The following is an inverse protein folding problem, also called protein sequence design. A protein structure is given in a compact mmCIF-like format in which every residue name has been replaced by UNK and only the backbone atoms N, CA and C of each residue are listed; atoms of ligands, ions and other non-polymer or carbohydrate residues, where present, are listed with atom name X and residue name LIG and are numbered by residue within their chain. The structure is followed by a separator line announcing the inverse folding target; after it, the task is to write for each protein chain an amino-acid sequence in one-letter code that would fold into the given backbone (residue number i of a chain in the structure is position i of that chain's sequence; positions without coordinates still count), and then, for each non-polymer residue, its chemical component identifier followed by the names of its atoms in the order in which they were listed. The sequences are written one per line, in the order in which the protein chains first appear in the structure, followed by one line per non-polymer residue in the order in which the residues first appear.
data_IF_880516135350
#
_entry.id   IF_880516135350
#
_cell.length_a   1.000
_cell.length_b   1.000
_cell.length_c   1.000
_cell.angle_alpha   90.00
_cell.angle_beta   90.00
_cell.angle_gamma   90.00
#
_symmetry.space_group_name_H-M   'P 1'
#
loop_
_entity.id
_entity.type
_entity.pdbx_description
1 polymer ?
#
# COMPACT_ATOMS: atom_id res chain seq x y z
N UNK A 1 -4.04 34.51 -12.02
CA UNK A 1 -3.42 33.27 -11.23
C UNK A 1 -3.19 33.18 -9.56
N UNK A 2 -4.65 32.91 -9.07
CA UNK A 2 -4.65 32.68 -7.94
C UNK A 2 -5.58 31.98 -6.87
N UNK A 3 -6.64 31.99 -7.75
CA UNK A 3 -7.65 30.50 -6.62
C UNK A 3 -7.65 29.46 -7.07
N UNK A 4 -7.57 29.01 -8.21
CA UNK A 4 -7.31 27.45 -8.79
C UNK A 4 -6.39 26.52 -7.98
N UNK A 5 -5.53 27.57 -7.93
CA UNK A 5 -3.53 26.69 -7.22
C UNK A 5 -3.69 26.98 -6.18
N UNK A 6 -4.91 27.42 -5.35
CA UNK A 6 -5.27 27.65 -3.77
C UNK A 6 -5.40 25.96 -3.31
N UNK A 7 -6.55 25.60 -4.29
CA UNK A 7 -7.32 24.55 -4.04
C UNK A 7 -6.51 23.22 -3.92
N UNK A 8 -5.88 22.77 -5.49
CA UNK A 8 -4.86 22.14 -5.83
C UNK A 8 -3.70 21.78 -4.96
N UNK A 9 -3.17 23.02 -4.28
CA UNK A 9 -1.99 22.68 -2.98
C UNK A 9 -2.97 21.98 -1.83
N UNK A 10 -4.30 21.88 -1.45
CA UNK A 10 -4.73 21.17 -0.42
C UNK A 10 -5.42 19.93 -0.79
N UNK A 11 -5.48 20.33 -1.69
CA UNK A 11 -5.41 18.52 -2.44
C UNK A 11 -4.65 17.48 -2.70
N UNK A 12 -3.32 18.26 -3.38
CA UNK A 12 -2.28 17.55 -3.08
C UNK A 12 -1.48 17.03 -1.64
N UNK A 13 -1.40 16.81 -0.79
CA UNK A 13 -0.99 17.08 0.59
C UNK A 13 -2.05 15.67 0.80
N UNK A 14 -3.08 16.12 0.68
CA UNK A 14 -4.19 14.78 1.02
C UNK A 14 -4.06 13.61 0.46
N UNK A 15 -4.20 13.50 -1.03
CA UNK A 15 -3.65 12.09 -2.01
C UNK A 15 -2.59 11.51 -1.20
N UNK A 16 -1.54 12.58 -1.05
CA UNK A 16 -0.20 11.80 -0.67
C UNK A 16 -0.15 11.32 0.82
N UNK A 17 -0.82 11.80 2.31
CA UNK A 17 -0.91 11.31 3.17
C UNK A 17 -1.95 10.08 2.74
N UNK A 18 -3.15 10.08 1.72
CA UNK A 18 -3.92 8.81 1.73
C UNK A 18 -3.66 7.63 0.98
N UNK A 19 -2.22 8.03 -0.15
CA UNK A 19 -0.96 7.05 -0.19
C UNK A 19 -0.97 6.34 0.67
N UNK A 20 -0.19 7.19 1.15
CA UNK A 20 0.85 7.13 3.06
C UNK A 20 0.00 5.56 3.29
N UNK A 21 -0.79 6.39 4.03
CA UNK A 21 -1.71 5.59 5.42
C UNK A 21 -2.21 4.16 4.25
N UNK A 22 -2.35 4.30 3.19
CA UNK A 22 -3.15 2.89 2.05
C UNK A 22 -1.45 2.13 2.12
N UNK A 23 -0.58 2.50 2.10
CA UNK A 23 1.09 1.51 2.24
C UNK A 23 1.12 0.91 3.37
N UNK A 24 1.12 2.10 4.74
CA UNK A 24 0.99 1.56 5.98
C UNK A 24 0.07 0.71 6.25
N UNK A 25 -0.88 0.64 6.00
CA UNK A 25 -1.98 0.00 6.48
C UNK A 25 -1.45 -1.39 5.47
N UNK A 26 -1.72 -1.62 4.40
CA UNK A 26 -0.75 -3.01 3.88
C UNK A 26 0.30 -3.50 4.39
N UNK A 27 1.16 -2.88 4.53
CA UNK A 27 2.68 -3.52 5.25
C UNK A 27 2.27 -3.75 6.43
N UNK A 28 1.78 -3.52 7.56
CA UNK A 28 1.17 -3.33 8.83
C UNK A 28 0.30 -4.92 9.03
N UNK A 29 -0.51 -5.01 7.93
CA UNK A 29 -1.45 -6.12 7.42
C UNK A 29 -0.49 -7.45 7.25
N UNK A 30 0.39 -7.00 6.60
CA UNK A 30 0.90 -8.35 5.97
C UNK A 30 1.91 -8.72 7.05
N UNK A 31 2.62 -7.39 7.64
CA UNK A 31 3.38 -8.09 8.89
C UNK A 31 2.93 -8.56 9.95
N UNK A 32 1.68 -8.23 10.46
CA UNK A 32 0.51 -8.93 11.15
C UNK A 32 0.44 -10.41 10.74
N UNK A 33 0.30 -11.14 9.32
CA UNK A 33 0.21 -12.20 8.76
C UNK A 33 1.24 -12.95 9.30
N UNK A 34 2.65 -12.29 8.80
CA UNK A 34 4.00 -13.04 9.29
C UNK A 34 4.09 -13.34 11.23
N UNK A 35 4.07 -13.10 11.75
CA UNK A 35 3.72 -12.77 12.86
C UNK A 35 3.24 -13.69 13.32
N UNK A 36 1.98 -13.62 13.11
CA UNK A 36 0.74 -14.80 13.22
C UNK A 36 1.06 -16.20 13.06
N UNK A 37 1.82 -16.28 12.11
CA UNK A 37 2.53 -17.85 11.76
C UNK A 37 4.17 -18.03 12.21
N UNK A 38 4.16 -17.07 12.92
CA UNK A 38 5.53 -17.35 13.80
C UNK A 38 6.91 -16.60 12.96
N UNK A 39 6.28 -16.58 11.87
CA UNK A 39 7.36 -15.60 11.06
C UNK A 39 8.40 -14.60 10.96
N UNK A 40 9.46 -14.40 10.58
CA UNK A 40 10.10 -13.46 10.78
C UNK A 40 10.33 -12.27 9.74
N UNK A 41 10.41 -10.92 10.20
CA UNK A 41 10.45 -10.21 8.48
C UNK A 41 11.71 -9.32 8.73
N UNK A 42 11.91 -8.91 7.64
CA UNK A 42 13.76 -7.53 7.85
C UNK A 42 13.29 -6.76 8.26
N UNK A 43 13.60 -5.86 8.81
CA UNK A 43 13.09 -4.27 8.87
C UNK A 43 13.50 -3.42 6.84
N UNK A 44 12.13 -4.34 6.41
CA UNK A 44 11.42 -3.90 4.93
C UNK A 44 10.25 -2.87 5.08
N UNK A 45 10.52 -1.85 4.28
CA UNK A 45 8.99 -0.98 3.68
C UNK A 45 8.18 -1.51 2.41
N UNK A 46 9.30 -2.90 1.64
CA UNK A 46 8.84 -3.10 0.51
C UNK A 46 8.14 -4.27 0.80
N UNK A 47 6.60 -3.59 0.27
CA UNK A 47 5.21 -4.66 0.33
C UNK A 47 5.52 -5.47 -0.68
N UNK A 48 6.50 -6.11 -2.02
CA UNK A 48 6.69 -7.34 -2.25
C UNK A 48 7.01 -8.16 -1.48
N UNK A 49 8.22 -7.39 -0.79
CA UNK A 49 9.36 -8.75 -0.34
C UNK A 49 8.46 -9.47 0.83
N UNK A 50 7.12 -8.52 1.80
CA UNK A 50 6.69 -9.39 2.52
C UNK A 50 5.46 -10.11 2.02
N UNK A 51 5.00 -9.82 0.54
CA UNK A 51 4.26 -10.60 0.00
C UNK A 51 4.68 -11.99 -0.46
N UNK A 52 6.27 -11.94 -0.78
CA UNK A 52 6.79 -13.23 -1.47
C UNK A 52 7.00 -13.91 -0.16
N UNK A 53 7.25 -12.97 1.14
CA UNK A 53 7.58 -14.10 2.71
C UNK A 53 6.51 -14.79 3.25
N UNK A 54 5.05 -13.66 2.95
CA UNK A 54 3.85 -14.66 3.22
C UNK A 54 3.70 -15.77 2.36
N UNK A 55 4.10 -15.79 1.22
CA UNK A 55 3.93 -16.74 0.14
C UNK A 55 5.12 -18.07 0.45
N UNK A 56 6.15 -17.52 1.07
CA UNK A 56 6.85 -18.84 1.83
C UNK A 56 6.92 -19.26 2.92
N UNK A 57 5.86 -18.69 3.47
CA UNK A 57 5.18 -18.92 4.71
C UNK A 57 3.45 -19.93 4.76
N UNK A 58 3.33 -20.37 2.76
CA UNK A 58 2.65 -20.74 2.38
C UNK A 58 1.65 -19.97 2.27
N UNK A 59 0.91 -18.71 2.42
CA UNK A 59 0.15 -18.00 2.60
C UNK A 59 -0.12 -17.23 1.50
N UNK A 60 -0.96 -17.52 0.12
CA UNK A 60 -0.72 -17.20 -1.01
C UNK A 60 -1.98 -15.95 -0.82
N UNK A 61 -1.29 -14.62 -0.66
CA UNK A 61 -2.37 -13.43 -0.97
C UNK A 61 -2.69 -13.16 -2.48
N UNK A 62 -3.86 -13.53 -2.79
CA UNK A 62 -4.25 -13.37 -4.14
C UNK A 62 -4.43 -11.66 -4.95
N UNK A 63 -3.11 -11.33 -4.76
CA UNK A 63 -2.72 -10.16 -5.45
C UNK A 63 -1.61 -9.57 -5.98
N UNK A 64 -1.69 -9.24 -7.10
CA UNK A 64 -0.46 -8.80 -8.31
C UNK A 64 0.70 -8.40 -7.93
N UNK A 65 1.74 -8.26 -8.25
CA UNK A 65 3.34 -7.97 -7.71
C UNK A 65 2.95 -6.14 -8.09
N UNK A 66 2.55 -5.91 -8.73
CA UNK A 66 2.24 -4.46 -9.76
C UNK A 66 1.15 -3.59 -9.10
N UNK A 67 -0.08 -4.09 -8.19
CA UNK A 67 -0.69 -3.75 -7.30
C UNK A 67 0.07 -3.38 -6.09
N UNK A 68 0.94 -4.07 -5.51
CA UNK A 68 1.37 -4.15 -4.77
C UNK A 68 2.72 -2.84 -4.73
N UNK A 69 3.57 -2.99 -5.41
CA UNK A 69 4.09 -2.38 -6.24
C UNK A 69 3.59 -0.72 -6.22
N UNK A 70 2.55 -0.40 -6.91
CA UNK A 70 1.69 0.74 -6.94
C UNK A 70 1.52 1.74 -5.57
N UNK A 71 1.47 0.97 -4.52
CA UNK A 71 1.53 1.52 -3.35
C UNK A 71 2.82 1.68 -2.99
N UNK A 72 3.78 1.48 -3.04
CA UNK A 72 4.93 1.95 -2.54
C UNK A 72 5.40 3.74 -3.41
N UNK A 73 5.42 4.40 -2.24
CA UNK A 73 6.21 5.87 -2.97
C UNK A 73 7.30 6.61 -3.89
N UNK A 74 7.60 5.11 -3.74
CA UNK A 74 8.78 5.19 -4.84
C UNK A 74 8.59 4.42 -6.14
N UNK A 75 7.62 3.55 -6.18
CA UNK A 75 6.86 3.03 -7.60
C UNK A 75 6.20 4.28 -8.30
N UNK A 76 5.82 4.97 -7.71
CA UNK A 76 4.30 5.90 -8.23
C UNK A 76 5.79 7.39 -8.86
N UNK A 77 6.94 7.15 -8.03
CA UNK A 77 7.99 8.84 -8.59
C UNK A 77 8.27 7.85 -9.58
N UNK A 78 8.42 6.29 -9.76
CA UNK A 78 9.44 5.91 -11.14
C UNK A 78 8.36 6.31 -12.10
N UNK A 79 6.68 5.78 -12.09
CA UNK A 79 5.82 5.67 -13.25
C UNK A 79 5.71 6.95 -13.65
N UNK A 80 5.77 7.89 -12.84
CA UNK A 80 5.53 9.50 -13.24
C UNK A 80 6.71 10.16 -12.92
N UNK A 81 7.95 10.46 -12.98
CA UNK A 81 8.64 11.68 -12.76
C UNK A 81 8.28 12.71 -12.97
N UNK A 82 8.79 13.68 -11.91
CA UNK A 82 7.48 15.08 -11.94
C UNK A 82 6.75 15.18 -11.96
N UNK A 83 5.74 14.08 -12.17
CA UNK A 83 4.11 14.09 -12.12
C UNK A 83 3.84 14.52 -11.02
N UNK A 84 2.63 15.48 -10.57
CA UNK A 84 1.90 15.53 -9.25
C UNK A 84 0.71 14.04 -9.18
N UNK A 85 1.12 13.42 -8.21
CA UNK A 85 0.04 11.89 -7.80
C UNK A 85 -1.11 12.75 -7.82
N UNK A 86 -1.88 11.83 -8.71
CA UNK A 86 -3.35 12.63 -8.50
C UNK A 86 -4.87 11.48 -7.98
N UNK A 87 -5.88 11.40 -8.11
CA UNK A 87 -6.79 11.14 -7.32
C UNK A 87 -6.85 10.13 -7.80
N UNK A 88 -6.62 9.31 -9.09
CA UNK A 88 -7.42 7.81 -9.48
C UNK A 88 -5.73 6.93 -8.61
N UNK A 89 -4.70 7.56 -8.74
CA UNK A 89 -3.53 7.06 -8.11
C UNK A 89 -4.02 6.40 -6.63
N UNK A 90 -4.47 7.62 -5.61
CA UNK A 90 -4.90 7.48 -4.38
C UNK A 90 -5.85 6.77 -4.20
N UNK A 91 -7.02 6.43 -4.76
CA UNK A 91 -7.94 5.35 -5.07
C UNK A 91 -7.43 4.15 -5.63
N UNK A 92 -6.22 4.08 -6.06
CA UNK A 92 -6.09 2.56 -6.31
C UNK A 92 -5.13 2.60 -5.58
N UNK A 93 -4.15 2.65 -4.88
CA UNK A 93 -3.97 2.23 -3.50
C UNK A 93 -4.97 2.21 -2.39
N UNK A 94 -5.82 3.19 -2.56
CA UNK A 94 -6.67 2.81 -1.42
C UNK A 94 -7.67 0.83 -1.44
N UNK A 95 -7.62 1.02 -3.07
CA UNK A 95 -8.51 -0.19 -3.07
C UNK A 95 -7.51 -1.28 -2.79
N UNK A 96 -5.79 -1.19 -3.24
CA UNK A 96 -5.16 -2.49 -2.91
C UNK A 96 -4.74 -2.26 -1.22
N UNK A 97 -5.12 -1.14 -0.37
CA UNK A 97 -4.83 -1.43 0.91
C UNK A 97 -6.22 -2.73 1.73
N UNK A 98 -6.85 -1.93 0.83
CA UNK A 98 -8.63 -2.52 1.35
C UNK A 98 -8.33 -4.22 1.48
N UNK A 99 -8.26 -4.00 0.39
CA UNK A 99 -7.97 -5.83 -0.23
C UNK A 99 -7.03 -6.58 0.75
N UNK A 100 -6.12 -5.78 0.21
CA UNK A 100 -4.93 -6.53 1.36
C UNK A 100 -5.88 -6.58 3.03
N UNK A 101 -6.13 -5.58 3.58
CA UNK A 101 -6.72 -5.50 4.79
C UNK A 101 -7.75 -6.61 5.11
N UNK A 102 -8.55 -7.07 4.29
CA UNK A 102 -9.67 -7.66 4.20
C UNK A 102 -9.03 -9.34 3.85
N UNK A 103 -8.28 -9.33 3.35
CA UNK A 103 -7.55 -10.60 3.15
C UNK A 103 -6.98 -11.12 4.61
N UNK A 104 -6.17 -10.45 4.91
CA UNK A 104 -5.15 -10.43 6.48
C UNK A 104 -6.38 -10.71 7.17
N UNK A 105 -7.64 -9.71 7.75
CA UNK A 105 -8.52 -10.09 8.53
C UNK A 105 -9.42 -11.29 8.73
N UNK A 106 -9.22 -11.90 7.37
CA UNK A 106 -10.09 -13.05 7.55
C UNK A 106 -8.73 -14.36 7.53
N UNK A 107 -7.89 -14.16 7.25
CA UNK A 107 -6.69 -15.41 7.75
C UNK A 107 -6.65 -15.21 9.05
N UNK A 108 -6.42 -13.84 9.81
CA UNK A 108 -6.28 -13.73 11.10
C UNK A 108 -7.96 -14.17 12.09
N UNK A 109 -8.65 -14.15 11.53
CA UNK A 109 -9.99 -14.54 11.93
C UNK A 109 -10.62 -13.41 12.85
N UNK A 110 -10.37 -12.01 12.66
CA UNK A 110 -10.95 -11.25 12.77
C UNK A 110 -12.03 -10.81 12.32
N UNK A 111 -12.89 -10.49 13.11
CA UNK A 111 -14.28 -9.86 12.81
C UNK A 111 -14.92 -8.69 12.49
#
# INVERSE_FOLDING_TARGET
MTTAQLVIRRKKPLLRSACFHAQQCAEKYLKAILVAHGQKFPKTHDLIDLSDLCQRAGILIPIDKDQLDGLTPHAIRIRYPGMPLDLADAQAALATAKFVRAFARKILGLK
#
